data_IF_664730420069
#
_entry.id   IF_664730420069
#
_cell.length_a   1.000
_cell.length_b   1.000
_cell.length_c   1.000
_cell.angle_alpha   90.00
_cell.angle_beta   90.00
_cell.angle_gamma   90.00
#
_symmetry.space_group_name_H-M   'P 1'
#
loop_
_entity.id
_entity.type
_entity.pdbx_description
1 polymer ?
#
# COMPACT_ATOMS: atom_id res chain seq x y z
N UNK A 1 8.50 -5.19 25.28
CA UNK A 1 7.38 -3.96 24.81
C UNK A 1 6.16 -4.59 24.02
N UNK A 2 5.36 -4.04 24.86
CA UNK A 2 4.45 -4.43 24.03
C UNK A 2 4.10 -3.50 22.57
N UNK A 3 3.13 -4.48 21.47
CA UNK A 3 2.90 -3.74 20.26
C UNK A 3 2.75 -2.50 20.10
N UNK A 4 1.66 -2.21 20.90
CA UNK A 4 0.75 -1.07 20.74
C UNK A 4 1.90 0.23 21.10
N UNK A 5 2.56 -0.01 22.32
CA UNK A 5 3.64 0.96 23.19
C UNK A 5 4.52 1.40 22.13
N UNK A 6 5.26 0.30 21.38
CA UNK A 6 6.21 0.39 20.02
C UNK A 6 5.56 1.22 18.97
N UNK A 7 4.48 1.00 18.41
CA UNK A 7 3.53 1.58 18.03
C UNK A 7 3.34 2.98 18.26
N UNK A 8 2.60 3.53 18.84
CA UNK A 8 3.07 4.88 20.01
C UNK A 8 4.37 5.98 19.75
N UNK A 9 5.17 5.18 19.77
CA UNK A 9 6.46 5.61 19.89
C UNK A 9 6.89 5.71 18.39
N UNK A 10 6.58 4.95 17.69
CA UNK A 10 7.30 5.37 16.21
C UNK A 10 5.71 6.58 15.35
N UNK A 11 4.71 6.59 15.55
CA UNK A 11 3.86 7.62 15.03
C UNK A 11 4.29 9.13 15.42
N UNK A 12 4.75 8.96 16.68
CA UNK A 12 5.16 10.52 17.15
C UNK A 12 6.51 10.97 16.15
N UNK A 13 7.01 9.97 14.84
CA UNK A 13 7.81 10.13 14.42
C UNK A 13 7.83 10.57 12.93
N UNK A 14 7.93 12.08 12.26
CA UNK A 14 7.53 12.65 11.04
C UNK A 14 8.01 11.71 10.20
N UNK A 15 7.47 11.23 9.42
CA UNK A 15 8.30 10.26 7.93
C UNK A 15 7.47 10.68 6.65
N UNK A 16 6.48 11.41 6.40
CA UNK A 16 5.61 11.86 5.34
C UNK A 16 6.88 11.97 4.09
N UNK A 17 6.24 11.14 3.26
CA UNK A 17 6.96 10.88 1.60
C UNK A 17 6.75 12.37 1.13
N UNK A 18 7.21 12.62 -0.38
CA UNK A 18 6.60 13.78 -1.43
C UNK A 18 6.49 12.82 -2.51
N UNK A 19 5.59 13.03 -3.64
CA UNK A 19 5.48 13.39 -4.92
C UNK A 19 6.28 14.11 -5.52
N UNK A 20 6.83 15.39 -4.74
CA UNK A 20 7.64 16.48 -5.50
C UNK A 20 8.61 16.26 -5.78
N UNK A 21 9.45 15.39 -5.09
CA UNK A 21 10.73 14.95 -4.75
C UNK A 21 11.42 13.44 -5.46
N UNK A 22 12.51 14.11 -5.95
CA UNK A 22 13.40 12.90 -7.42
C UNK A 22 14.51 12.51 -6.36
N UNK A 23 14.90 12.80 -5.00
CA UNK A 23 15.61 11.81 -4.01
C UNK A 23 15.21 10.65 -3.06
N UNK A 24 16.07 9.75 -3.30
CA UNK A 24 15.68 8.43 -2.07
C UNK A 24 16.31 8.79 -1.28
N UNK A 25 15.95 8.78 0.10
CA UNK A 25 14.21 8.67 0.26
C UNK A 25 13.92 10.09 -0.14
N UNK A 26 12.37 10.27 -0.69
CA UNK A 26 12.09 11.75 -1.13
C UNK A 26 11.80 12.53 0.17
N UNK A 27 11.86 12.07 1.56
CA UNK A 27 12.56 12.91 2.48
C UNK A 27 13.27 12.20 3.16
N UNK A 28 14.27 13.44 3.96
CA UNK A 28 15.48 12.84 5.24
C UNK A 28 14.86 12.22 5.93
N UNK A 29 13.62 13.09 6.27
CA UNK A 29 13.01 12.56 8.03
C UNK A 29 12.81 11.00 8.33
N UNK A 30 12.65 10.08 7.07
CA UNK A 30 12.34 8.80 6.99
C UNK A 30 13.71 8.34 7.65
N UNK A 31 14.99 8.69 7.58
CA UNK A 31 15.73 8.02 8.38
C UNK A 31 15.41 8.53 9.91
N UNK A 32 14.83 9.37 10.62
CA UNK A 32 15.09 9.21 11.42
C UNK A 32 14.03 7.99 12.50
N UNK A 33 13.06 7.57 11.70
CA UNK A 33 12.50 6.13 12.24
C UNK A 33 13.85 5.01 12.22
N UNK A 34 14.18 4.99 10.49
CA UNK A 34 15.38 4.22 10.28
C UNK A 34 16.09 3.46 11.33
N UNK A 35 16.67 4.90 11.69
CA UNK A 35 17.99 4.86 12.71
C UNK A 35 17.10 4.42 14.25
N UNK A 36 16.17 4.89 14.26
CA UNK A 36 15.52 4.31 16.02
C UNK A 36 15.06 2.63 15.63
N UNK A 37 14.90 1.99 14.37
CA UNK A 37 14.62 0.59 14.28
C UNK A 37 15.79 -0.11 14.24
N UNK A 38 16.95 0.53 13.69
CA UNK A 38 18.00 -0.05 13.94
C UNK A 38 18.73 -0.32 15.29
N UNK A 39 18.49 0.44 16.13
CA UNK A 39 18.87 1.06 17.58
C UNK A 39 18.33 -0.01 17.81
N UNK A 40 17.10 0.08 18.05
CA UNK A 40 16.12 -1.15 18.44
C UNK A 40 16.57 -2.86 18.33
N UNK A 41 16.67 -2.95 17.30
CA UNK A 41 16.89 -4.25 16.52
C UNK A 41 18.07 -4.33 17.64
N UNK A 42 19.38 -3.64 17.52
CA UNK A 42 20.50 -3.63 18.07
C UNK A 42 20.49 -4.43 19.56
N UNK A 43 19.56 -3.37 20.10
CA UNK A 43 19.18 -3.53 21.71
C UNK A 43 18.09 -4.76 21.90
N UNK A 44 17.47 -5.14 20.99
CA UNK A 44 16.90 -6.83 21.19
C UNK A 44 18.11 -8.15 20.28
N UNK A 45 19.44 -7.65 20.01
CA UNK A 45 20.20 -8.37 19.96
C UNK A 45 20.79 -8.89 18.67
N UNK A 46 19.70 -8.18 17.53
CA UNK A 46 20.25 -8.68 15.81
C UNK A 46 21.07 -7.24 15.72
N UNK A 47 22.45 -7.53 15.92
CA UNK A 47 23.80 -6.85 15.27
C UNK A 47 23.83 -6.33 14.45
N UNK A 48 23.65 -7.15 13.16
CA UNK A 48 23.81 -6.77 12.19
C UNK A 48 22.89 -6.11 11.38
N UNK A 49 21.95 -5.21 12.44
CA UNK A 49 20.91 -4.14 11.83
C UNK A 49 21.25 -3.50 11.46
N UNK A 50 21.00 -2.52 9.68
CA UNK A 50 22.22 -1.73 9.47
C UNK A 50 20.18 -0.88 9.03
N UNK A 51 20.88 0.62 8.29
CA UNK A 51 20.26 1.81 7.26
C UNK A 51 21.33 1.61 6.41
N UNK A 52 20.75 1.96 5.43
CA UNK A 52 21.46 1.72 3.89
C UNK A 52 21.52 3.93 3.56
N UNK A 53 22.60 3.81 2.85
CA UNK A 53 22.46 5.85 1.95
C UNK A 53 21.16 5.69 1.47
N UNK A 54 19.84 5.11 0.81
CA UNK A 54 18.81 5.23 0.67
C UNK A 54 17.80 5.14 1.70
N UNK A 55 18.04 4.97 2.59
CA UNK A 55 17.36 4.56 4.13
C UNK A 55 16.61 3.47 4.03
N UNK A 56 16.75 2.44 3.05
CA UNK A 56 16.64 0.85 3.58
C UNK A 56 17.09 0.61 5.10
N UNK A 57 16.09 -0.40 5.87
CA UNK A 57 16.77 -0.93 6.69
C UNK A 57 16.75 -2.36 6.62
N UNK A 58 17.89 -2.98 6.64
CA UNK A 58 17.88 -4.63 6.56
C UNK A 58 18.53 -5.46 7.90
N UNK A 59 17.99 -6.12 8.42
CA UNK A 59 18.60 -6.97 9.24
C UNK A 59 18.12 -8.49 9.25
N UNK A 60 18.78 -9.53 9.87
CA UNK A 60 18.54 -10.79 10.23
C UNK A 60 18.96 -11.32 11.32
N UNK A 61 18.52 -12.55 11.50
CA UNK A 61 18.51 -13.68 12.45
C UNK A 61 18.90 -14.97 12.17
N UNK A 62 20.06 -15.37 12.77
CA UNK A 62 20.56 -16.83 12.10
C UNK A 62 19.70 -17.94 12.52
N UNK A 63 19.48 -18.84 11.69
CA UNK A 63 18.55 -19.96 11.76
C UNK A 63 19.13 -20.88 13.60
N UNK A 64 18.21 -21.08 13.95
CA UNK A 64 18.40 -21.74 15.67
C UNK A 64 19.11 -23.29 15.07
N UNK A 65 19.57 -23.38 16.09
CA UNK A 65 20.38 -25.50 15.83
C UNK A 65 19.08 -26.07 15.08
N UNK A 66 19.08 -27.00 14.35
CA UNK A 66 18.55 -27.88 13.69
C UNK A 66 17.57 -27.46 13.08
N UNK A 67 17.26 -26.06 12.43
CA UNK A 67 16.43 -25.13 11.56
C UNK A 67 17.38 -24.62 10.61
N UNK A 68 18.82 -24.81 10.39
CA UNK A 68 19.60 -24.66 9.84
C UNK A 68 19.04 -24.59 7.85
N UNK A 69 18.22 -26.00 7.84
CA UNK A 69 17.44 -26.28 6.32
C UNK A 69 16.25 -25.50 6.08
N UNK A 70 15.44 -25.37 7.01
CA UNK A 70 14.04 -24.10 7.00
C UNK A 70 14.57 -23.28 6.00
N UNK A 71 13.14 -22.48 5.03
CA UNK A 71 13.04 -21.66 4.35
C UNK A 71 13.39 -20.48 5.00
N UNK A 72 14.64 -19.55 4.38
CA UNK A 72 14.72 -17.86 4.91
C UNK A 72 13.54 -17.40 4.76
N UNK A 73 12.74 -16.54 5.96
CA UNK A 73 11.71 -16.17 5.33
C UNK A 73 11.98 -14.16 6.14
N UNK A 74 11.24 -13.90 5.31
CA UNK A 74 11.60 -12.57 5.54
C UNK A 74 9.57 -11.44 5.73
N UNK A 75 10.06 -10.54 6.77
CA UNK A 75 9.05 -9.97 6.48
C UNK A 75 9.31 -8.19 6.72
N UNK A 76 8.35 -7.60 5.97
CA UNK A 76 8.77 -5.99 5.52
C UNK A 76 7.73 -5.33 5.96
N UNK A 77 7.94 -3.86 5.85
CA UNK A 77 6.63 -3.25 6.52
C UNK A 77 7.83 -1.38 5.79
N UNK A 78 6.64 -0.65 5.59
CA UNK A 78 7.16 0.78 5.00
C UNK A 78 7.76 1.61 6.26
N UNK A 79 7.93 3.05 5.94
CA UNK A 79 8.76 3.53 7.23
C UNK A 79 7.57 5.16 6.78
N UNK A 80 7.41 4.94 5.54
CA UNK A 80 6.79 6.53 5.96
C UNK A 80 5.49 6.76 5.86
N UNK A 81 4.64 8.00 5.52
CA UNK A 81 3.13 7.84 5.71
C UNK A 81 3.13 9.03 3.84
N UNK A 82 1.66 8.66 3.95
CA UNK A 82 0.70 9.08 2.68
C UNK A 82 1.62 11.15 2.61
N UNK A 83 1.60 11.67 1.66
CA UNK A 83 2.18 12.92 1.63
C UNK A 83 0.86 13.96 1.49
N UNK A 84 -0.64 12.55 1.55
CA UNK A 84 -2.11 13.56 1.09
C UNK A 84 -2.52 14.13 2.40
N UNK A 85 -2.17 13.89 3.43
CA UNK A 85 -2.44 14.35 4.68
C UNK A 85 -0.79 14.52 5.76
N UNK A 86 -1.20 15.47 6.43
CA UNK A 86 -0.46 15.77 7.75
C UNK A 86 -0.13 14.59 8.70
N UNK A 87 1.28 13.92 8.70
CA UNK A 87 1.98 13.38 9.45
C UNK A 87 3.02 13.99 10.73
N UNK A 88 2.67 15.13 10.71
CA UNK A 88 3.28 16.25 11.72
C UNK A 88 2.82 16.40 12.71
N UNK A 89 3.74 16.37 13.87
CA UNK A 89 2.86 15.87 15.74
C UNK A 89 1.88 15.51 15.80
N UNK A 90 1.84 14.25 15.27
CA UNK A 90 0.79 13.36 15.53
C UNK A 90 0.56 13.11 17.22
N UNK A 91 -1.00 13.03 17.52
CA UNK A 91 -0.91 13.14 19.13
C UNK A 91 -2.05 12.03 19.01
N UNK A 92 -1.48 10.58 19.06
CA UNK A 92 -2.34 9.60 19.47
C UNK A 92 -3.46 9.42 20.57
N UNK A 93 -4.57 9.10 20.60
CA UNK A 93 -5.16 8.98 21.67
C UNK A 93 -5.57 7.32 22.23
N UNK A 94 -5.96 6.81 23.09
CA UNK A 94 -6.27 5.91 23.17
C UNK A 94 -7.46 5.94 24.22
N UNK A 95 -8.67 4.75 23.65
CA UNK A 95 -9.90 5.07 23.86
C UNK A 95 -10.21 3.73 24.27
N UNK A 96 -10.30 3.59 25.58
CA UNK A 96 -10.60 1.70 26.04
C UNK A 96 -12.11 1.48 26.17
N UNK A 97 -12.17 0.02 25.89
CA UNK A 97 -13.59 -0.44 25.75
C UNK A 97 -14.73 0.36 24.81
N UNK A 98 -14.10 0.76 23.98
CA UNK A 98 -14.60 1.82 23.18
C UNK A 98 -16.42 1.01 22.68
N UNK A 99 -16.84 1.88 22.64
CA UNK A 99 -18.85 1.29 22.70
C UNK A 99 -19.38 1.28 21.47
N UNK A 100 -18.94 1.11 20.03
CA UNK A 100 -19.15 1.36 18.85
C UNK A 100 -19.91 2.72 18.20
N UNK A 101 -19.66 3.78 19.00
CA UNK A 101 -20.34 4.70 18.80
C UNK A 101 -19.32 6.09 18.24
N UNK A 102 -19.71 6.89 17.73
CA UNK A 102 -19.38 8.17 17.81
C UNK A 102 -18.24 8.76 18.31
N UNK A 103 -16.95 8.69 17.79
CA UNK A 103 -15.64 9.36 18.42
C UNK A 103 -15.23 10.37 18.09
N UNK A 104 -15.36 11.60 18.73
CA UNK A 104 -14.82 13.18 18.81
C UNK A 104 -13.50 13.11 18.50
N UNK A 105 -13.05 13.48 17.37
CA UNK A 105 -11.31 13.71 17.28
C UNK A 105 -10.91 14.70 17.50
N UNK A 106 -10.78 15.15 18.82
CA UNK A 106 -10.05 15.77 19.37
C UNK A 106 -10.87 17.26 19.67
N UNK A 107 -10.43 18.76 19.26
CA UNK A 107 -10.65 19.72 18.97
C UNK A 107 -11.06 20.15 17.97
N UNK A 108 -10.47 19.13 16.40
CA UNK A 108 -10.67 19.42 14.81
C UNK A 108 -12.36 19.54 14.50
N UNK A 109 -13.22 19.35 15.73
CA UNK A 109 -14.92 18.79 15.14
C UNK A 109 -14.70 17.77 14.22
N UNK A 110 -13.85 16.77 13.74
CA UNK A 110 -14.25 15.76 12.88
C UNK A 110 -15.10 14.47 14.16
N UNK A 111 -15.13 13.92 13.28
CA UNK A 111 -16.04 12.80 13.96
C UNK A 111 -15.95 11.34 13.50
N UNK A 112 -15.17 10.42 14.11
CA UNK A 112 -15.22 8.77 13.54
C UNK A 112 -16.49 8.40 13.91
N UNK A 113 -16.91 8.22 12.91
CA UNK A 113 -18.76 7.54 13.17
C UNK A 113 -19.04 6.29 12.54
N UNK A 114 -19.77 5.44 12.66
CA UNK A 114 -20.25 4.39 12.13
C UNK A 114 -21.26 4.63 11.02
N UNK A 115 -21.54 5.99 10.89
CA UNK A 115 -22.54 6.37 9.53
C UNK A 115 -21.91 6.42 8.20
N UNK A 116 -20.23 6.53 8.34
CA UNK A 116 -19.38 6.80 7.13
C UNK A 116 -18.04 5.69 7.53
N UNK A 117 -18.53 4.90 8.67
CA UNK A 117 -16.92 4.08 8.54
C UNK A 117 -18.22 3.07 9.67
N UNK A 118 -18.66 2.06 8.86
CA UNK A 118 -19.95 0.91 8.84
C UNK A 118 -19.07 -0.06 9.72
N UNK A 119 -18.15 -0.59 9.79
CA UNK A 119 -17.22 -1.35 10.62
C UNK A 119 -16.86 -1.05 12.32
N UNK A 120 -16.84 0.32 12.18
CA UNK A 120 -16.96 0.34 14.19
C UNK A 120 -17.65 0.00 14.59
N UNK A 121 -18.63 0.11 14.56
CA UNK A 121 -19.89 -1.29 15.66
C UNK A 121 -18.94 -2.93 15.71
N UNK A 122 -18.72 -3.05 15.11
CA UNK A 122 -17.97 -4.54 15.18
C UNK A 122 -16.41 -4.09 16.19
N UNK A 123 -15.85 -3.33 16.08
CA UNK A 123 -14.58 -2.73 17.08
C UNK A 123 -15.40 -2.92 18.81
N UNK A 124 -16.68 -2.87 19.13
CA UNK A 124 -17.22 -2.62 20.46
C UNK A 124 -16.31 -3.38 21.20
N UNK A 125 -15.85 -3.02 22.62
CA UNK A 125 -15.20 -4.11 23.46
C UNK A 125 -13.97 -3.83 23.13
N UNK A 126 -13.42 -3.35 22.38
CA UNK A 126 -11.78 -3.18 22.07
C UNK A 126 -11.24 -2.14 22.11
N UNK A 127 -10.24 -1.96 21.85
CA UNK A 127 -9.40 -0.85 22.72
C UNK A 127 -8.59 0.08 21.11
N UNK A 128 -9.07 1.28 21.10
CA UNK A 128 -8.84 2.51 19.85
C UNK A 128 -7.76 2.81 20.41
N UNK A 129 -7.20 3.14 18.83
CA UNK A 129 -5.94 4.38 19.01
C UNK A 129 -6.32 5.03 18.04
N UNK A 130 -6.86 5.95 17.74
CA UNK A 130 -7.03 7.58 17.05
C UNK A 130 -6.13 8.43 17.04
N UNK A 131 -6.13 9.12 16.28
CA UNK A 131 -5.59 10.68 16.22
C UNK A 131 -6.49 11.76 16.71
N UNK A 132 -5.66 13.02 16.69
CA UNK A 132 -6.93 14.44 17.35
C UNK A 132 -7.79 14.55 15.97
N UNK A 133 -7.49 14.03 14.79
CA UNK A 133 -8.21 14.45 13.69
C UNK A 133 -7.59 16.02 13.07
N UNK A 134 -6.46 16.34 13.20
CA UNK A 134 -5.24 17.17 12.77
C UNK A 134 -4.23 16.39 11.87
N UNK A 135 -4.19 15.54 11.90
CA UNK A 135 -2.90 14.24 11.19
C UNK A 135 -3.71 13.22 10.54
N UNK A 136 -2.75 12.27 10.11
CA UNK A 136 -2.93 10.64 10.02
C UNK A 136 -2.71 10.09 10.92
N UNK A 137 -2.86 8.45 11.62
CA UNK A 137 -2.08 7.99 12.52
C UNK A 137 -1.46 7.47 12.31
N UNK A 138 -1.00 7.07 11.21
CA UNK A 138 0.50 6.79 10.98
C UNK A 138 0.35 4.89 10.78
N UNK A 139 -0.38 4.09 10.89
CA UNK A 139 -0.78 3.12 11.15
C UNK A 139 -0.38 2.38 10.00
N UNK A 140 -0.87 2.99 9.16
CA UNK A 140 -0.09 2.21 7.50
C UNK A 140 1.32 3.29 7.49
N UNK A 141 2.00 2.54 7.64
CA UNK A 141 2.42 1.05 8.09
C UNK A 141 3.53 1.12 9.38
N UNK A 142 3.41 2.09 9.77
CA UNK A 142 3.74 1.94 11.65
C UNK A 142 3.27 0.90 12.41
N UNK A 143 2.50 0.22 12.42
CA UNK A 143 1.24 -0.71 12.85
C UNK A 143 2.28 -2.17 12.22
N UNK A 144 2.27 -2.31 11.43
CA UNK A 144 3.36 -3.33 10.51
C UNK A 144 4.52 -3.36 11.21
N UNK A 145 5.26 -2.19 11.45
CA UNK A 145 6.79 -2.31 11.67
C UNK A 145 6.64 -2.64 13.43
N UNK A 146 5.81 -1.97 13.93
CA UNK A 146 5.67 -2.87 15.29
C UNK A 146 5.09 -3.94 15.74
N UNK A 147 4.65 -4.63 14.83
CA UNK A 147 4.72 -5.97 15.04
C UNK A 147 5.51 -6.71 14.71
N UNK A 148 6.12 -6.51 13.66
CA UNK A 148 7.25 -7.15 13.25
C UNK A 148 8.33 -7.40 14.32
N UNK A 149 8.70 -5.81 14.97
CA UNK A 149 9.86 -5.54 15.91
C UNK A 149 9.29 -6.73 17.50
N UNK A 150 8.09 -6.36 17.41
CA UNK A 150 7.39 -7.51 18.80
C UNK A 150 7.60 -8.86 18.70
N UNK A 151 7.04 -9.27 17.30
CA UNK A 151 7.23 -10.76 16.87
C UNK A 151 9.38 -11.08 16.88
N UNK A 152 10.16 -10.09 16.67
CA UNK A 152 11.22 -10.68 16.81
C UNK A 152 11.85 -10.44 18.05
N UNK A 153 11.52 -9.36 18.81
CA UNK A 153 11.71 -9.30 20.30
C UNK A 153 11.51 -10.82 21.03
N UNK A 154 10.22 -11.05 20.94
CA UNK A 154 9.88 -12.08 21.71
C UNK A 154 10.20 -13.68 20.88
N UNK A 155 10.99 -13.73 19.39
CA UNK A 155 11.53 -15.16 19.11
C UNK A 155 12.82 -14.89 19.72
N UNK A 156 13.22 -14.22 19.97
CA UNK A 156 14.28 -13.90 20.59
C UNK A 156 14.57 -14.46 22.09
N UNK A 157 13.81 -13.59 23.03
CA UNK A 157 13.23 -13.48 24.27
C UNK A 157 13.15 -15.04 24.59
N UNK A 158 11.89 -15.61 23.88
CA UNK A 158 11.72 -17.13 24.35
C UNK A 158 12.56 -17.90 24.02
N UNK A 159 13.23 -17.79 22.71
CA UNK A 159 14.18 -19.26 22.12
C UNK A 159 13.21 -19.57 21.16
N UNK A 160 12.27 -19.35 20.98
CA UNK A 160 11.89 -20.20 19.57
C UNK A 160 12.18 -20.61 18.86
N UNK A 161 12.59 -22.15 18.16
CA UNK A 161 12.42 -22.62 16.84
C UNK A 161 12.52 -21.77 15.82
N UNK A 162 13.77 -20.99 14.63
CA UNK A 162 13.57 -20.52 13.19
C UNK A 162 14.06 -21.09 12.10
N UNK A 163 13.99 -20.67 11.60
CA UNK A 163 14.89 -20.64 9.81
C UNK A 163 15.36 -18.91 10.07
N UNK A 164 16.26 -19.24 9.21
CA UNK A 164 16.75 -17.41 9.02
C UNK A 164 15.69 -16.53 8.75
N UNK A 165 15.49 -15.73 9.47
CA UNK A 165 14.91 -14.32 9.64
C UNK A 165 15.02 -13.46 8.70
N UNK A 166 14.61 -12.45 8.48
CA UNK A 166 14.49 -11.46 7.25
C UNK A 166 13.68 -10.65 7.85
N UNK A 167 14.60 -9.29 8.16
CA UNK A 167 14.04 -7.85 8.23
C UNK A 167 13.96 -6.97 7.26
N UNK A 168 13.12 -6.17 7.03
CA UNK A 168 13.40 -5.12 5.80
C UNK A 168 12.50 -3.54 6.42
N UNK A 169 12.60 -2.72 6.28
CA UNK A 169 11.60 -1.72 6.34
C UNK A 169 12.16 -0.88 5.10
N UNK A 170 11.22 -0.38 4.54
CA UNK A 170 11.05 0.52 3.61
C UNK A 170 10.60 1.99 3.00
N UNK A 171 11.32 2.87 2.90
CA UNK A 171 10.79 4.29 2.31
C UNK A 171 10.31 4.63 1.11
N UNK A 172 9.47 5.51 1.18
CA UNK A 172 8.39 5.99 0.13
C UNK A 172 7.49 4.67 -0.76
N UNK A 173 7.15 3.97 0.16
CA UNK A 173 6.50 3.17 -0.69
C UNK A 173 4.91 4.20 -0.87
N UNK A 174 4.45 5.08 -0.77
CA UNK A 174 3.02 5.48 -0.46
C UNK A 174 3.52 6.22 -1.55
N UNK A 175 4.28 6.79 -1.89
CA UNK A 175 4.69 7.60 -3.67
C UNK A 175 5.69 6.21 -4.70
N UNK A 176 4.96 5.28 -4.41
CA UNK A 176 4.93 3.88 -5.25
C UNK A 176 6.20 3.38 -5.57
N UNK A 177 7.54 3.96 -4.75
CA UNK A 177 9.05 4.04 -5.54
C UNK A 177 9.51 3.12 -4.04
N UNK A 178 8.91 2.53 -3.36
CA UNK A 178 9.38 1.71 -1.57
C UNK A 178 10.25 0.33 -2.29
N UNK A 179 10.32 -0.43 -2.74
CA UNK A 179 10.92 -1.37 -3.40
C UNK A 179 11.78 -0.84 -4.71
N UNK A 180 11.70 0.19 -5.25
CA UNK A 180 12.71 0.76 -6.16
C UNK A 180 14.53 -0.07 -6.12
N UNK A 181 14.36 0.22 -5.08
CA UNK A 181 16.19 0.34 -4.64
C UNK A 181 16.40 -0.83 -3.43
N UNK A 182 14.98 -1.66 -3.00
CA UNK A 182 15.43 -2.71 -2.43
C UNK A 182 16.46 -4.34 -2.97
N UNK A 183 17.57 -4.26 -2.21
CA UNK A 183 18.04 -5.40 -2.58
C UNK A 183 18.22 -6.43 -2.50
N UNK A 184 17.11 -7.05 -3.09
CA UNK A 184 16.80 -8.42 -2.65
C UNK A 184 17.57 -10.02 -2.00
N UNK A 185 18.44 -9.50 -2.86
CA UNK A 185 19.44 -10.43 -3.18
C UNK A 185 20.48 -10.38 -1.43
N UNK A 186 20.70 -9.34 -1.22
CA UNK A 186 21.06 -8.94 -0.03
C UNK A 186 20.16 -8.95 1.40
N UNK A 187 19.01 -9.09 1.26
CA UNK A 187 17.66 -9.26 1.98
C UNK A 187 17.71 -10.74 2.29
N UNK A 188 18.10 -11.65 1.27
CA UNK A 188 18.46 -12.78 1.68
C UNK A 188 17.58 -13.61 1.72
N UNK A 189 15.67 -13.62 1.59
CA UNK A 189 14.84 -14.75 2.22
C UNK A 189 14.76 -15.18 1.07
N UNK A 190 13.92 -16.74 1.25
CA UNK A 190 13.20 -17.57 -0.14
C UNK A 190 11.79 -16.83 -0.19
N UNK A 191 11.06 -16.19 0.56
CA UNK A 191 9.59 -15.15 0.39
C UNK A 191 9.92 -14.42 1.36
N UNK A 192 8.81 -13.62 1.50
CA UNK A 192 8.64 -12.83 2.23
C UNK A 192 7.22 -12.51 2.40
N UNK A 193 6.73 -11.54 3.49
CA UNK A 193 5.19 -10.97 3.77
C UNK A 193 5.29 -9.22 3.97
N UNK A 194 4.70 -8.64 3.50
CA UNK A 194 4.68 -7.07 3.58
C UNK A 194 3.26 -7.71 4.61
N UNK A 195 3.45 -6.59 5.50
CA UNK A 195 2.62 -6.50 6.83
C UNK A 195 2.59 -5.27 6.81
N UNK A 196 1.30 -5.03 5.91
CA UNK A 196 1.52 -3.71 5.53
C UNK A 196 -0.69 -3.41 5.23
N UNK A 197 -1.02 -2.51 6.17
CA UNK A 197 -2.42 -1.35 6.16
C UNK A 197 -3.57 -2.99 6.27
N UNK A 198 -4.57 -2.62 6.18
CA UNK A 198 -5.74 -3.61 6.01
C UNK A 198 -6.14 -4.10 7.62
N UNK A 199 -7.29 -4.42 7.49
CA UNK A 199 -7.86 -5.07 9.05
C UNK A 199 -6.97 -6.45 9.13
N UNK A 200 -6.89 -6.52 10.86
CA UNK A 200 -6.53 -8.16 11.49
C UNK A 200 -7.38 -9.18 10.28
N UNK A 201 -6.34 -10.48 10.16
CA UNK A 201 -6.85 -11.35 9.14
C UNK A 201 -7.48 -10.51 7.96
N UNK A 202 -6.66 -9.68 6.71
CA UNK A 202 -6.17 -9.55 5.73
C UNK A 202 -5.17 -10.36 5.14
N UNK A 203 -5.74 -10.88 3.86
CA UNK A 203 -4.39 -11.90 3.24
C UNK A 203 -4.69 -11.30 1.73
N UNK A 204 -3.44 -10.67 1.07
CA UNK A 204 -3.49 -10.08 -0.22
C UNK A 204 -2.45 -10.89 -0.93
N UNK A 205 -2.59 -11.58 -2.20
CA UNK A 205 -1.84 -12.31 -2.92
C UNK A 205 -2.01 -11.54 -4.28
N UNK A 206 -2.81 -10.48 -4.79
CA UNK A 206 -3.50 -9.80 -6.19
C UNK A 206 -3.34 -8.80 -6.22
N UNK A 207 -3.16 -8.18 -6.72
CA UNK A 207 -3.37 -6.30 -6.71
C UNK A 207 -3.87 -5.87 -8.21
N UNK A 208 -3.65 -4.72 -8.70
CA UNK A 208 -4.02 -4.14 -10.29
C UNK A 208 -3.11 -4.33 -10.45
N UNK A 209 -3.12 -4.55 -12.25
CA UNK A 209 -2.14 -4.15 -13.48
C UNK A 209 -2.83 -2.60 -13.26
N UNK A 210 -1.95 -1.94 -13.43
CA UNK A 210 -1.81 -0.13 -13.32
C UNK A 210 -1.06 0.20 -14.60
N UNK A 211 -1.93 1.09 -15.52
CA UNK A 211 -1.34 2.04 -15.92
C UNK A 211 -1.84 3.89 -16.22
N UNK A 212 -0.92 4.55 -16.56
CA UNK A 212 -0.93 5.85 -16.57
C UNK A 212 -1.79 6.17 -18.28
N UNK A 213 -2.57 7.09 -18.55
CA UNK A 213 -3.15 7.44 -19.91
C UNK A 213 -2.80 9.36 -19.73
N UNK A 214 -1.70 9.38 -20.89
CA UNK A 214 -2.15 11.18 -20.66
C UNK A 214 -2.06 11.67 -22.26
N UNK A 215 -3.36 12.37 -22.35
CA UNK A 215 -4.20 12.44 -23.58
C UNK A 215 -4.07 14.16 -23.99
N UNK A 216 -3.98 14.60 -25.42
CA UNK A 216 -3.55 16.14 -25.78
C UNK A 216 -4.01 15.64 -26.89
N UNK A 217 -4.92 16.89 -26.64
CA UNK A 217 -6.41 17.21 -28.00
C UNK A 217 -5.41 18.72 -28.12
N UNK A 218 -5.16 18.65 -29.67
CA UNK A 218 -5.12 19.68 -30.62
C UNK A 218 -6.25 20.32 -31.36
N UNK A 219 -6.46 21.30 -30.90
CA UNK A 219 -7.84 22.02 -31.28
C UNK A 219 -7.19 22.88 -32.36
N UNK A 220 -8.43 23.45 -33.18
CA UNK A 220 -7.79 24.73 -34.45
C UNK A 220 -9.14 25.57 -33.64
N UNK A 221 -8.27 26.85 -33.05
CA UNK A 221 -9.62 27.80 -33.12
C UNK A 221 -9.34 29.14 -34.51
N UNK A 222 -10.72 29.80 -34.24
CA UNK A 222 -10.95 30.60 -34.91
C UNK A 222 -12.35 31.55 -34.81
N UNK A 223 -12.14 32.58 -35.26
CA UNK A 223 -13.32 33.47 -34.57
C UNK A 223 -15.00 32.93 -34.48
N UNK A 224 -15.34 32.64 -33.21
CA UNK A 224 -16.48 32.27 -33.26
C UNK A 224 -17.63 32.57 -34.38
N UNK A 225 -18.15 33.58 -34.96
CA UNK A 225 -19.05 34.07 -36.11
C UNK A 225 -18.51 33.34 -37.19
N UNK A 226 -17.56 32.59 -37.68
CA UNK A 226 -17.15 32.15 -38.57
C UNK A 226 -16.51 30.58 -38.36
N UNK A 227 -16.77 30.26 -37.34
CA UNK A 227 -16.72 28.99 -37.09
C UNK A 227 -16.90 27.88 -37.77
N UNK A 228 -18.55 27.60 -37.92
CA UNK A 228 -18.72 27.09 -38.66
C UNK A 228 -18.13 25.48 -39.47
N UNK A 229 -18.22 24.42 -39.51
CA UNK A 229 -17.26 23.19 -40.19
C UNK A 229 -16.05 23.91 -40.15
N UNK A 230 -15.04 24.32 -39.25
CA UNK A 230 -14.15 24.99 -39.38
C UNK A 230 -13.07 24.57 -38.00
N UNK A 231 -13.84 25.28 -37.06
CA UNK A 231 -13.54 25.20 -35.52
C UNK A 231 -13.16 23.68 -34.99
N UNK A 232 -11.86 23.41 -33.91
CA UNK A 232 -12.02 22.38 -33.57
C UNK A 232 -11.52 22.62 -31.97
N UNK A 233 -12.81 22.46 -31.32
CA UNK A 233 -12.62 22.77 -29.74
C UNK A 233 -12.32 21.77 -29.16
N UNK A 234 -11.04 21.81 -28.72
CA UNK A 234 -9.85 20.99 -27.85
C UNK A 234 -10.40 20.34 -26.57
N UNK A 235 -11.74 21.05 -25.90
CA UNK A 235 -12.16 20.71 -24.94
C UNK A 235 -13.73 20.00 -25.48
N UNK A 236 -13.79 20.42 -26.29
CA UNK A 236 -15.20 19.42 -26.15
C UNK A 236 -15.06 17.94 -27.36
N UNK A 237 -13.72 17.97 -27.51
CA UNK A 237 -13.18 17.13 -28.20
C UNK A 237 -12.76 15.94 -27.00
N UNK A 238 -12.34 16.58 -26.27
CA UNK A 238 -11.40 16.12 -25.12
C UNK A 238 -12.81 15.27 -24.15
N UNK A 239 -14.12 15.88 -23.67
CA UNK A 239 -15.18 15.82 -23.11
C UNK A 239 -16.17 14.25 -24.01
N UNK A 240 -16.12 14.60 -25.26
CA UNK A 240 -16.27 13.37 -26.23
C UNK A 240 -15.20 12.04 -26.20
N UNK A 241 -14.08 12.46 -26.00
CA UNK A 241 -13.17 11.29 -25.45
C UNK A 241 -13.43 10.51 -24.29
N UNK A 242 -14.19 11.34 -23.69
CA UNK A 242 -14.56 10.64 -21.74
C UNK A 242 -16.01 9.85 -22.08
N UNK A 243 -16.77 10.43 -22.80
CA UNK A 243 -17.55 9.69 -22.96
C UNK A 243 -17.82 8.72 -23.79
N UNK A 244 -16.78 8.17 -24.82
CA UNK A 244 -16.42 7.13 -25.56
C UNK A 244 -15.92 5.29 -25.04
N UNK A 245 -15.55 6.48 -23.62
CA UNK A 245 -15.19 5.16 -22.72
C UNK A 245 -16.07 4.68 -22.04
N UNK A 246 -16.23 3.24 -21.20
CA UNK A 246 -16.97 2.59 -20.29
C UNK A 246 -17.04 3.74 -19.22
N UNK A 247 -18.37 3.90 -18.02
CA UNK A 247 -18.83 4.28 -17.08
C UNK A 247 -18.36 3.23 -15.94
N UNK A 248 -17.39 3.15 -16.32
CA UNK A 248 -16.73 2.13 -14.63
C UNK A 248 -15.21 3.34 -14.24
N UNK A 249 -15.72 3.74 -12.87
CA UNK A 249 -14.89 4.06 -11.93
C UNK A 249 -14.32 3.85 -10.66
N UNK A 250 -13.65 4.80 -9.90
CA UNK A 250 -13.75 4.20 -8.75
C UNK A 250 -14.77 4.17 -7.89
N UNK A 251 -15.58 5.24 -8.07
CA UNK A 251 -17.01 5.62 -7.64
C UNK A 251 -18.11 4.28 -7.37
N UNK A 252 -18.08 3.64 -8.52
CA UNK A 252 -19.33 2.57 -8.98
C UNK A 252 -18.38 1.16 -9.27
N UNK A 253 -16.97 0.69 -8.66
CA UNK A 253 -16.57 -0.42 -8.55
C UNK A 253 -15.91 -0.39 -7.15
N UNK A 254 -16.15 -1.95 -7.50
CA UNK A 254 -15.82 -2.77 -6.52
C UNK A 254 -15.19 -4.41 -6.43
N UNK A 255 -14.35 -4.51 -5.30
CA UNK A 255 -13.35 -6.01 -5.34
C UNK A 255 -12.68 -6.08 -6.85
N UNK A 256 -12.92 -7.34 -7.75
CA UNK A 256 -12.11 -7.45 -9.21
C UNK A 256 -12.09 -6.05 -9.77
N UNK A 257 -13.33 -5.71 -9.67
CA UNK A 257 -14.16 -5.01 -11.31
C UNK A 257 -12.49 -3.97 -11.07
N UNK A 258 -12.30 -3.25 -12.43
CA UNK A 258 -11.23 -2.68 -13.12
C UNK A 258 -11.84 -1.31 -13.32
N UNK A 259 -10.90 -0.03 -13.50
CA UNK A 259 -11.62 1.46 -13.95
C UNK A 259 -11.20 2.09 -14.52
N UNK A 260 -11.64 3.27 -15.27
CA UNK A 260 -10.93 4.29 -16.15
C UNK A 260 -10.99 5.53 -14.44
N UNK A 261 -9.74 6.02 -14.39
CA UNK A 261 -10.14 7.30 -13.52
C UNK A 261 -9.37 8.53 -14.02
N UNK A 262 -10.11 9.70 -14.52
CA UNK A 262 -9.72 11.04 -15.20
C UNK A 262 -9.32 11.47 -13.90
N UNK A 263 -8.37 11.44 -13.82
CA UNK A 263 -7.36 12.56 -12.39
C UNK A 263 -7.07 13.92 -12.59
N UNK A 264 -7.09 14.10 -14.16
CA UNK A 264 -6.86 15.88 -14.62
C UNK A 264 -7.60 16.16 -15.42
N UNK A 265 -7.94 17.40 -15.92
CA UNK A 265 -8.33 17.70 -17.06
C UNK A 265 -8.25 19.46 -17.24
N UNK A 266 -7.62 19.91 -18.61
CA UNK A 266 -7.26 21.48 -18.26
C UNK A 266 -6.97 21.74 -19.71
N UNK A 267 -7.05 23.01 -20.11
CA UNK A 267 -7.17 23.77 -21.54
C UNK A 267 -8.07 24.27 -22.07
N UNK A 268 -8.18 24.68 -22.92
CA UNK A 268 -9.23 25.72 -23.97
C UNK A 268 -9.36 25.03 -25.50
N UNK A 269 -9.61 26.09 -26.01
CA UNK A 269 -10.25 26.13 -27.31
C UNK A 269 -9.49 25.41 -28.21
N UNK A 270 -7.86 25.73 -28.28
CA UNK A 270 -6.64 25.12 -29.11
C UNK A 270 -5.80 23.69 -28.32
N UNK A 271 -6.45 23.55 -26.87
CA UNK A 271 -5.51 22.36 -26.35
C UNK A 271 -5.81 22.58 -25.42
N UNK A 272 -5.91 20.74 -24.97
CA UNK A 272 -6.60 20.46 -23.95
C UNK A 272 -5.98 19.11 -23.46
N UNK A 273 -5.46 18.82 -22.12
CA UNK A 273 -4.41 17.57 -21.50
C UNK A 273 -6.05 16.97 -20.79
N UNK A 274 -5.58 15.88 -20.81
CA UNK A 274 -6.22 14.74 -19.40
C UNK A 274 -5.32 13.65 -19.25
N UNK A 275 -5.36 13.27 -17.89
CA UNK A 275 -4.34 12.47 -17.15
C UNK A 275 -5.61 11.38 -16.58
N UNK A 276 -5.27 10.20 -16.99
CA UNK A 276 -6.22 8.72 -16.70
C UNK A 276 -5.40 7.70 -15.68
N UNK A 277 -6.29 7.54 -14.64
CA UNK A 277 -5.08 6.06 -13.95
C UNK A 277 -6.07 5.08 -15.10
N UNK A 278 -5.42 4.19 -15.14
CA UNK A 278 -6.22 2.69 -15.66
C UNK A 278 -5.81 0.89 -14.77
N UNK A 279 -7.05 1.12 -14.06
CA UNK A 279 -6.84 -0.46 -13.59
C UNK A 279 -7.71 -1.66 -13.61
N UNK A 280 -7.09 -2.71 -13.76
CA UNK A 280 -7.83 -3.86 -13.79
C UNK A 280 -6.98 -4.99 -12.89
N UNK A 281 -7.46 -6.33 -12.69
CA UNK A 281 -6.86 -7.44 -12.05
C UNK A 281 -6.34 -8.43 -13.31
N UNK A 282 -6.81 -8.31 -14.24
CA UNK A 282 -6.70 -9.15 -15.37
C UNK A 282 -5.90 -8.29 -16.30
N UNK A 283 -5.00 -9.58 -16.43
CA UNK A 283 -3.84 -8.59 -17.90
C UNK A 283 -4.98 -8.52 -19.16
N UNK A 284 -5.80 -9.49 -19.01
CA UNK A 284 -6.18 -9.80 -20.27
C UNK A 284 -7.74 -8.56 -20.67
N UNK A 285 -7.88 -8.29 -19.15
CA UNK A 285 -9.22 -7.23 -19.64
C UNK A 285 -8.47 -5.58 -19.27
N UNK A 286 -7.40 -5.25 -18.97
CA UNK A 286 -6.63 -4.36 -19.07
C UNK A 286 -5.66 -3.90 -20.30
N UNK A 287 -5.39 -5.54 -21.20
CA UNK A 287 -5.17 -5.12 -22.32
C UNK A 287 -6.31 -4.34 -23.17
N UNK A 288 -7.72 -5.10 -23.09
CA UNK A 288 -8.99 -4.86 -23.31
C UNK A 288 -8.68 -2.87 -23.36
N UNK A 289 -9.11 -2.72 -22.20
CA UNK A 289 -9.27 -1.49 -21.70
C UNK A 289 -8.26 -0.59 -22.37
N UNK A 290 -7.32 -0.71 -22.54
CA UNK A 290 -5.75 0.13 -23.38
C UNK A 290 -6.35 0.06 -24.72
N UNK A 291 -7.06 -1.06 -25.25
CA UNK A 291 -7.34 -0.90 -26.66
C UNK A 291 -8.87 -0.16 -26.62
N UNK A 292 -9.82 0.06 -26.10
CA UNK A 292 -10.18 0.73 -26.41
C UNK A 292 -10.25 2.62 -26.13
N UNK A 293 -9.40 2.34 -25.38
CA UNK A 293 -8.84 3.84 -25.41
C UNK A 293 -8.26 4.39 -26.86
N UNK A 294 -7.17 3.12 -27.07
CA UNK A 294 -6.90 3.67 -28.55
C UNK A 294 -7.86 3.20 -29.96
N UNK A 295 -9.03 3.09 -29.67
CA UNK A 295 -10.21 2.88 -30.27
C UNK A 295 -10.99 4.18 -30.47
N UNK A 296 -11.15 4.46 -29.13
CA UNK A 296 -11.54 6.43 -28.87
C UNK A 296 -10.58 7.12 -29.35
N UNK A 297 -9.78 7.03 -29.66
CA UNK A 297 -8.53 8.22 -30.14
C UNK A 297 -8.91 8.08 -31.89
N UNK A 298 -8.51 7.09 -32.04
CA UNK A 298 -8.56 6.53 -33.41
C UNK A 298 -10.12 6.67 -34.11
N UNK A 299 -10.81 6.88 -33.54
CA UNK A 299 -12.58 7.37 -34.15
C UNK A 299 -12.13 8.89 -34.16
N UNK A 300 -11.99 9.83 -32.88
CA UNK A 300 -11.09 11.20 -32.93
C UNK A 300 -10.71 12.20 -34.04
N UNK A 301 -9.65 10.72 -34.35
CA UNK A 301 -8.35 11.19 -35.21
C UNK A 301 -8.81 11.52 -36.93
N UNK A 302 -9.90 10.39 -37.02
CA UNK A 302 -11.02 9.80 -37.95
C UNK A 302 -11.68 11.04 -38.53
N UNK A 303 -12.51 11.49 -37.11
CA UNK A 303 -13.63 12.88 -37.20
C UNK A 303 -13.17 13.70 -37.58
N UNK A 304 -11.87 14.45 -36.75
CA UNK A 304 -11.60 15.71 -36.61
C UNK A 304 -10.41 16.06 -37.40
N UNK A 305 -9.39 15.09 -38.00
CA UNK A 305 -8.48 15.14 -38.57
C UNK A 305 -6.83 14.27 -37.58
N UNK A 306 -5.99 13.30 -38.75
CA UNK A 306 -5.06 12.77 -37.98
C UNK A 306 -3.69 14.28 -37.23
N UNK A 307 -4.45 13.42 -35.56
CA UNK A 307 -3.21 14.51 -34.97
C UNK A 307 -3.61 15.28 -33.51
N UNK A 308 -5.15 15.33 -34.10
CA UNK A 308 -5.65 16.06 -33.33
C UNK A 308 -6.25 15.58 -32.03
N UNK A 309 -5.46 14.00 -31.70
CA UNK A 309 -6.17 13.64 -30.19
C UNK A 309 -4.61 12.46 -30.55
N UNK A 310 -3.81 13.21 -29.26
CA UNK A 310 -2.73 12.12 -29.07
C UNK A 310 -2.61 11.57 -28.19
N UNK A 311 -1.98 10.37 -27.88
CA UNK A 311 -2.49 9.30 -26.14
C UNK A 311 -1.38 8.57 -25.86
N UNK A 312 -0.59 8.77 -24.97
CA UNK A 312 0.49 7.80 -24.14
C UNK A 312 0.29 7.26 -23.62
N UNK A 313 0.44 6.06 -23.46
CA UNK A 313 0.04 5.05 -22.05
C UNK A 313 1.36 4.42 -21.94
N UNK A 314 1.48 4.49 -20.43
CA UNK A 314 2.55 3.89 -19.84
C UNK A 314 2.15 2.76 -18.95
N UNK A 315 2.96 1.59 -18.51
CA UNK A 315 2.86 0.66 -17.70
C UNK A 315 2.98 0.70 -16.42
N UNK A 316 2.60 0.75 -14.91
CA UNK A 316 3.18 1.38 -13.82
C UNK A 316 3.72 -0.11 -13.00
N UNK A 317 2.85 -0.84 -12.57
CA UNK A 317 2.96 -2.31 -12.31
C UNK A 317 1.75 -3.32 -12.75
N UNK A 318 2.26 -4.61 -12.50
CA UNK A 318 1.78 -5.61 -12.93
C UNK A 318 0.99 -6.32 -11.50
N UNK A 319 0.55 -6.66 -11.60
CA UNK A 319 -0.58 -8.27 -10.89
C UNK A 319 0.33 -9.14 -10.24
N UNK A 320 0.96 -9.20 -9.19
CA UNK A 320 1.68 -9.77 -8.18
C UNK A 320 1.43 -11.25 -8.50
N UNK A 321 -0.61 -11.82 -8.46
CA UNK A 321 -0.51 -13.36 -8.72
C UNK A 321 0.01 -14.43 -9.60
N UNK A 322 0.79 -14.15 -10.68
CA UNK A 322 1.45 -15.01 -11.25
C UNK A 322 3.11 -15.43 -10.84
N UNK A 323 3.47 -14.54 -10.04
CA UNK A 323 4.38 -14.59 -8.80
C UNK A 323 4.21 -15.13 -7.98
N UNK A 324 3.16 -14.93 -6.97
CA UNK A 324 2.69 -16.17 -5.85
C UNK A 324 1.97 -16.92 -5.99
N UNK A 325 1.74 -17.08 -7.37
CA UNK A 325 0.54 -18.94 -7.69
C UNK A 325 1.63 -20.05 -7.37
N UNK A 326 3.03 -19.83 -8.00
CA UNK A 326 3.59 -21.19 -7.40
C UNK A 326 4.20 -21.28 -6.20
N UNK A 327 3.64 -20.41 -5.59
CA UNK A 327 4.34 -20.16 -3.82
C UNK A 327 2.87 -19.87 -3.15
N UNK A 328 2.10 -20.93 -3.34
CA UNK A 328 0.12 -21.01 -2.67
C UNK A 328 0.52 -21.53 -1.04
N UNK A 329 1.44 -22.19 -0.92
CA UNK A 329 1.70 -22.27 0.85
C UNK A 329 1.83 -20.78 1.34
N UNK A 330 2.16 -19.98 1.36
CA UNK A 330 2.61 -18.83 1.54
C UNK A 330 1.37 -18.31 2.20
N UNK A 331 -0.05 -18.49 0.97
CA UNK A 331 -1.35 -17.83 1.31
C UNK A 331 -2.29 -18.98 2.31
N UNK A 332 -1.71 -20.30 2.17
CA UNK A 332 -2.50 -21.60 2.88
C UNK A 332 -1.64 -21.24 4.37
N UNK A 333 -0.78 -21.51 4.75
CA UNK A 333 0.23 -21.31 5.68
C UNK A 333 -0.41 -19.45 6.62
N UNK A 334 -0.90 -18.52 6.09
CA UNK A 334 -1.50 -17.15 6.76
C UNK A 334 -2.66 -17.83 6.96
N UNK A 335 -3.61 -17.91 6.03
CA UNK A 335 -5.58 -18.44 6.41
C UNK A 335 -4.87 -19.32 7.68
N UNK A 336 -4.17 -20.46 7.43
CA UNK A 336 -4.21 -21.46 8.66
C UNK A 336 -3.91 -20.47 9.82
N UNK A 337 -2.65 -20.06 9.69
CA UNK A 337 -2.12 -19.19 11.09
C UNK A 337 -3.43 -18.24 11.64
N UNK A 338 -3.68 -17.76 11.32
CA UNK A 338 -5.23 -16.80 11.32
C UNK A 338 -6.36 -17.43 11.64
N UNK A 339 -6.85 -18.10 10.93
CA UNK A 339 -7.36 -19.58 11.86
C UNK A 339 -7.40 -19.91 12.70
N UNK A 340 -6.08 -20.26 13.43
CA UNK A 340 -5.58 -20.68 14.72
C UNK A 340 -5.60 -20.42 15.86
N UNK A 341 -5.43 -18.35 15.65
CA UNK A 341 -5.60 -17.45 16.85
C UNK A 341 -7.37 -16.78 16.90
N UNK A 342 -8.02 -17.38 16.18
CA UNK A 342 -9.58 -16.76 15.81
C UNK A 342 -9.93 -15.91 15.04
N UNK A 343 -8.98 -15.41 14.32
CA UNK A 343 -9.00 -14.40 13.50
C UNK A 343 -10.07 -14.85 12.03
N UNK A 344 -11.05 -14.25 11.25
CA UNK A 344 -11.29 -14.89 10.31
C UNK A 344 -10.97 -14.16 8.81
N UNK A 345 -9.78 -15.49 8.64
CA UNK A 345 -9.32 -15.06 6.71
C UNK A 345 -10.41 -14.27 6.04
N UNK A 346 -9.69 -13.25 5.77
CA UNK A 346 -9.94 -12.47 4.27
C UNK A 346 -9.00 -12.62 3.15
N UNK A 347 -9.33 -13.47 2.33
CA UNK A 347 -8.45 -13.07 1.01
C UNK A 347 -9.00 -12.15 0.44
N UNK A 348 -8.57 -11.31 -0.06
CA UNK A 348 -9.27 -10.25 -0.99
C UNK A 348 -8.30 -9.70 -2.21
N UNK A 349 -8.20 -9.35 -2.89
CA UNK A 349 -7.54 -8.18 -4.40
C UNK A 349 -7.33 -6.79 -3.44
N UNK A 350 -5.91 -6.29 -3.56
CA UNK A 350 -5.57 -5.03 -3.44
C UNK A 350 -6.55 -4.16 -4.34
N UNK A 351 -6.71 -3.04 -4.41
CA UNK A 351 -7.09 -2.17 -5.26
C UNK A 351 -6.39 -1.06 -5.45
N UNK A 352 -4.74 -1.33 -5.43
CA UNK A 352 -3.68 -0.58 -5.80
C UNK A 352 -2.38 -1.06 -5.80
N UNK A 353 -1.83 -0.59 -5.44
CA UNK A 353 -0.16 -1.16 -5.92
C UNK A 353 0.57 -1.57 -4.05
N UNK A 354 1.65 -2.49 -4.27
CA UNK A 354 1.92 -2.39 -2.88
C UNK A 354 3.65 -3.11 -3.03
N UNK A 355 4.04 -2.86 -2.01
CA UNK A 355 5.93 -2.86 -2.36
C UNK A 355 5.92 -4.53 -2.24
N UNK A 356 5.19 -5.72 -1.70
CA UNK A 356 4.68 -6.56 -2.08
C UNK A 356 4.96 -7.40 -3.71
N UNK A 357 4.20 -6.43 -4.10
CA UNK A 357 3.93 -6.73 -5.82
C UNK A 357 5.41 -6.32 -6.41
N UNK A 358 6.31 -5.52 -6.43
CA UNK A 358 7.16 -4.79 -7.08
C UNK A 358 7.93 -6.03 -6.62
N UNK A 359 8.25 -6.57 -5.08
CA UNK A 359 9.65 -7.45 -4.89
C UNK A 359 9.30 -8.61 -5.51
N UNK A 360 7.85 -9.34 -5.20
CA UNK A 360 7.21 -10.18 -6.17
C UNK A 360 8.22 -10.51 -7.33
N UNK A 361 7.85 -9.38 -9.16
CA UNK A 361 8.23 -9.38 -9.85
C UNK A 361 10.31 -8.79 -9.54
N UNK A 362 10.81 -8.99 -8.64
CA UNK A 362 12.16 -9.03 -8.57
C UNK A 362 13.04 -10.22 -7.82
N UNK A 363 11.83 -11.27 -7.84
CA UNK A 363 12.28 -12.52 -7.59
C UNK A 363 12.06 -12.83 -6.29
N UNK A 364 11.08 -12.45 -5.11
CA UNK A 364 11.08 -12.32 -4.08
C UNK A 364 9.43 -12.60 -3.48
N UNK A 365 8.71 -13.67 -3.79
CA UNK A 365 7.54 -13.66 -3.60
C UNK A 365 6.68 -13.44 -2.58
N UNK A 366 6.37 -12.43 -2.34
CA UNK A 366 5.53 -11.66 -0.95
C UNK A 366 4.30 -11.41 -1.24
N UNK A 367 3.35 -11.91 -0.57
CA UNK A 367 1.77 -11.38 -0.42
C UNK A 367 2.05 -10.38 0.96
N UNK A 368 0.80 -9.69 1.15
CA UNK A 368 0.51 -8.86 2.27
C UNK A 368 -0.28 -9.68 3.17
N UNK A 369 0.11 -8.66 4.25
CA UNK A 369 -1.09 -9.20 5.31
C UNK A 369 -1.32 -7.92 6.34
N UNK A 370 -2.67 -7.75 6.58
CA UNK A 370 -2.74 -6.47 7.08
C UNK A 370 -2.82 -6.64 8.76
N UNK A 371 -2.22 -5.55 8.99
CA UNK A 371 -2.15 -4.77 10.37
C UNK A 371 -3.02 -4.72 11.63
N UNK A 372 -4.10 -4.61 11.06
CA UNK A 372 -5.53 -4.50 12.02
C UNK A 372 -5.90 -2.33 12.08
N UNK A 373 -5.22 -2.31 10.68
CA UNK A 373 -5.41 -0.55 10.39
C UNK A 373 -6.85 -0.33 9.78
N UNK A 374 -7.33 0.67 9.50
CA UNK A 374 -8.73 1.02 9.15
C UNK A 374 -8.91 2.51 8.97
N UNK A 375 -9.25 2.81 7.60
CA UNK A 375 -9.38 4.13 7.30
C UNK A 375 -8.08 4.78 7.13
N UNK A 376 -6.85 4.57 6.62
CA UNK A 376 -5.65 4.81 6.43
C UNK A 376 -5.82 5.99 5.23
N UNK A 377 -4.71 6.98 5.16
CA UNK A 377 -4.44 8.30 4.46
C UNK A 377 -5.00 9.05 4.64
N UNK A 378 -5.84 9.50 6.20
CA UNK A 378 -6.96 10.33 6.29
C UNK A 378 -6.68 10.47 8.17
N UNK A 379 -7.50 11.90 8.77
CA UNK A 379 -8.02 11.87 10.04
C UNK A 379 -8.69 11.26 10.84
N UNK A 380 -9.07 9.97 10.19
CA UNK A 380 -10.52 8.90 10.40
C UNK A 380 -8.99 7.82 10.57
N UNK A 381 -8.00 7.86 10.47
CA UNK A 381 -7.40 6.74 10.27
C UNK A 381 -7.40 6.00 12.21
N UNK A 382 -7.69 4.68 12.23
CA UNK A 382 -7.16 3.98 13.64
C UNK A 382 -7.10 2.76 13.65
N UNK A 383 -6.20 2.23 14.56
CA UNK A 383 -6.10 0.64 14.86
C UNK A 383 -6.68 0.71 16.13
N UNK A 384 -6.84 -1.07 16.22
CA UNK A 384 -7.09 -1.45 17.40
C UNK A 384 -5.91 -2.01 18.41
N UNK A 385 -5.87 -2.01 19.93
CA UNK A 385 -4.24 -2.53 20.54
C UNK A 385 -4.86 -4.63 20.31
N UNK A 386 -5.69 -4.77 20.64
CA UNK A 386 -6.69 -6.13 20.24
C UNK A 386 -5.97 -6.46 18.99
N UNK A 387 -6.27 -6.14 17.33
CA UNK A 387 -5.80 -6.15 16.07
C UNK A 387 -4.45 -6.10 16.17
N UNK A 388 -3.81 -5.26 16.75
CA UNK A 388 -2.52 -5.56 16.45
C UNK A 388 -1.64 -6.40 16.96
N UNK A 389 -1.71 -7.00 18.25
CA UNK A 389 -1.22 -7.72 18.97
C UNK A 389 -2.34 -9.48 18.21
N UNK A 390 -3.18 -9.84 17.48
CA UNK A 390 -3.77 -10.51 16.88
C UNK A 390 -2.31 -10.82 15.40
N UNK A 391 -2.58 -9.81 14.96
CA UNK A 391 -1.54 -9.48 14.07
C UNK A 391 0.30 -9.68 14.36
N UNK A 392 0.56 -9.02 15.37
CA UNK A 392 1.52 -10.15 15.94
C UNK A 392 1.92 -11.61 16.21
N UNK A 393 1.06 -12.02 16.97
CA UNK A 393 0.74 -13.35 16.85
C UNK A 393 1.03 -14.32 15.84
N UNK A 394 0.13 -13.57 14.24
CA UNK A 394 0.16 -14.38 12.95
C UNK A 394 1.62 -14.31 12.49
N UNK A 395 2.15 -13.16 12.59
CA UNK A 395 3.49 -13.02 12.57
C UNK A 395 4.49 -14.19 12.87
N UNK A 396 4.49 -14.15 14.26
CA UNK A 396 5.09 -15.50 15.10
C UNK A 396 4.82 -16.90 14.54
N UNK A 397 3.41 -17.41 14.82
CA UNK A 397 2.57 -18.42 13.73
C UNK A 397 3.71 -18.96 12.88
N UNK A 398 3.86 -17.86 12.11
CA UNK A 398 4.49 -17.83 10.29
C UNK A 398 5.83 -18.59 10.83
N UNK A 399 6.50 -17.88 11.82
CA UNK A 399 7.83 -18.72 11.97
C UNK A 399 7.74 -19.75 12.17
N UNK A 400 6.66 -20.05 13.58
CA UNK A 400 6.50 -21.12 14.26
C UNK A 400 6.82 -22.44 12.85
N UNK A 401 5.48 -21.94 11.83
CA UNK A 401 5.35 -22.63 10.73
C UNK A 401 6.56 -23.04 10.02
N UNK A 402 6.87 -22.32 9.52
CA UNK A 402 7.91 -22.13 8.77
C UNK A 402 9.69 -23.04 9.78
N UNK A 403 9.51 -22.85 11.07
CA UNK A 403 10.66 -23.59 11.31
C UNK A 403 10.54 -25.31 11.39
N UNK A 404 9.36 -25.60 10.84
CA UNK A 404 9.08 -26.84 10.80
C UNK A 404 9.63 -27.21 9.38
N UNK A 405 9.02 -26.44 8.37
CA UNK A 405 8.90 -26.92 7.33
C UNK A 405 10.52 -27.04 6.40
N UNK A 406 10.82 -28.27 5.80
CA UNK A 406 12.37 -28.51 5.18
C UNK A 406 12.22 -28.39 4.25
N UNK A 407 13.17 -27.64 3.11
CA UNK A 407 13.21 -26.70 1.95
C UNK A 407 13.26 -28.20 0.89
#
# INVERSE_FOLDING_TARGET
MKTYERFLNYVRIHTASSEDSSSVPTTERQFDLAKLLVKELHAIGVENARVDDKCYVYASVAATPGCENCPAIGFIAHMDTVPDFSGENVQPRIIENYDGGDVVLGTSGRVLSPKKLPHLPSLKGKTLIVTDGTTVLGGDDKAGIAEIMTAIERVISENRPHGKLCIGFTPDEEVGSGADNFNVAEFGADFAYTVDGGAEGEIEYENFNAAAAKIVVNGFNIHPGDSKNKMINALLVAMELNSMLPDETPANTEGYEGFFHLTDMSGNVERAEMDYIIRDHSEAIMTARKATLAHAVKILNEKYGSGTVECTVRDQYLNMVEKIRPCMHLIDNAVEAAKSIGLVPKVAPIRGGTDGARLSFMGLPCPNLGTGDFACHGPYEHVTVEGMEKCTELVLLLIDKYSKAAK
#
